data_IF_508371568807
#
_entry.id   IF_508371568807
#
_cell.length_a   1.000
_cell.length_b   1.000
_cell.length_c   1.000
_cell.angle_alpha   90.00
_cell.angle_beta   90.00
_cell.angle_gamma   90.00
#
_symmetry.space_group_name_H-M   'P 1'
#
loop_
_entity.id
_entity.type
_entity.pdbx_description
1 polymer ?
#
# COMPACT_ATOMS: atom_id res chain seq x y z
N UNK A 1 3.06 -14.83 28.70
CA UNK A 1 3.18 -13.57 27.56
C UNK A 1 2.51 -14.44 26.90
N UNK A 2 1.93 -13.68 25.76
CA UNK A 2 0.58 -14.39 25.06
C UNK A 2 1.12 -15.44 23.91
N UNK A 3 0.74 -16.09 24.04
CA UNK A 3 1.17 -16.97 22.76
C UNK A 3 0.64 -17.03 21.44
N UNK A 4 1.55 -16.10 20.41
CA UNK A 4 1.29 -15.52 19.20
C UNK A 4 0.96 -16.51 18.23
N UNK A 5 0.19 -16.51 17.35
CA UNK A 5 0.30 -18.12 16.42
C UNK A 5 0.91 -17.44 15.42
N UNK A 6 1.26 -16.92 15.05
CA UNK A 6 2.70 -15.74 14.12
C UNK A 6 3.70 -14.72 14.62
N UNK A 7 4.78 -15.27 14.34
CA UNK A 7 5.72 -14.49 14.82
C UNK A 7 5.97 -12.77 14.74
N UNK A 8 4.93 -12.24 13.33
CA UNK A 8 5.29 -11.07 13.11
C UNK A 8 3.95 -10.43 13.85
N UNK A 9 3.05 -11.55 14.28
CA UNK A 9 1.58 -10.56 14.61
C UNK A 9 1.46 -9.76 16.01
N UNK A 10 3.00 -9.65 16.63
CA UNK A 10 3.19 -8.23 17.74
C UNK A 10 3.19 -7.08 17.37
N UNK A 11 4.19 -7.07 16.04
CA UNK A 11 4.29 -5.97 15.04
C UNK A 11 3.10 -5.55 14.41
N UNK A 12 2.29 -6.35 13.89
CA UNK A 12 1.12 -5.61 13.16
C UNK A 12 -0.04 -5.29 14.40
N UNK A 13 0.15 -6.14 15.38
CA UNK A 13 -0.90 -5.15 16.48
C UNK A 13 -0.35 -3.93 16.95
N UNK A 14 1.10 -3.60 17.18
CA UNK A 14 1.40 -2.29 17.53
C UNK A 14 0.93 -1.52 16.20
N UNK A 15 0.85 -2.06 14.89
CA UNK A 15 0.25 -0.54 14.55
C UNK A 15 -0.75 -0.69 14.03
N UNK A 16 -1.70 -1.57 14.50
CA UNK A 16 -3.12 -1.56 14.47
C UNK A 16 -3.80 -0.53 15.55
N UNK A 17 -2.78 -0.86 17.16
CA UNK A 17 -3.01 0.01 18.10
C UNK A 17 -3.02 1.45 18.01
N UNK A 18 -1.86 2.11 17.25
CA UNK A 18 -1.47 3.13 16.70
C UNK A 18 -2.56 4.03 15.88
N UNK A 19 -3.18 2.74 15.07
CA UNK A 19 -4.14 3.62 14.07
C UNK A 19 -5.59 3.73 14.65
N UNK A 20 -5.98 2.90 15.45
CA UNK A 20 -6.96 2.44 16.54
C UNK A 20 -7.28 3.73 17.44
N UNK A 21 -6.12 4.06 18.18
CA UNK A 21 -6.12 5.00 19.52
C UNK A 21 -5.69 5.88 19.10
N UNK A 22 -5.74 7.43 19.33
CA UNK A 22 -5.06 8.39 19.42
C UNK A 22 -3.84 8.57 20.33
N UNK A 23 -4.16 8.34 21.68
CA UNK A 23 -3.28 8.28 22.46
C UNK A 23 -2.29 7.15 22.75
N UNK A 24 -2.69 6.11 21.90
CA UNK A 24 -1.40 4.93 21.84
C UNK A 24 -0.08 5.42 22.21
N UNK A 25 0.68 4.84 23.12
CA UNK A 25 1.70 5.82 23.17
C UNK A 25 3.06 5.14 22.33
N UNK A 26 4.05 5.74 22.32
CA UNK A 26 5.84 4.89 21.42
C UNK A 26 5.44 4.67 19.98
N UNK A 27 4.17 5.21 19.18
CA UNK A 27 4.18 5.65 17.61
C UNK A 27 5.33 6.13 17.29
N UNK A 28 6.36 5.59 16.57
CA UNK A 28 7.75 6.17 15.94
C UNK A 28 7.27 6.98 14.45
N UNK A 29 5.74 6.78 13.97
CA UNK A 29 5.75 7.47 12.91
C UNK A 29 4.94 8.53 12.83
N UNK A 30 5.60 9.76 12.75
CA UNK A 30 5.51 11.14 12.67
C UNK A 30 4.55 11.45 11.29
N UNK A 31 3.47 12.38 11.81
CA UNK A 31 3.07 13.32 10.04
C UNK A 31 4.01 13.34 9.45
N UNK A 32 3.74 13.18 7.94
CA UNK A 32 4.53 13.61 6.83
C UNK A 32 4.28 14.90 7.16
N UNK A 33 5.58 16.01 6.68
CA UNK A 33 5.68 17.18 6.29
C UNK A 33 6.27 17.21 4.80
N UNK A 34 6.63 15.94 3.98
CA UNK A 34 7.00 15.74 2.59
C UNK A 34 6.23 16.61 1.76
N UNK A 35 6.47 17.74 0.93
CA UNK A 35 6.01 18.13 0.17
C UNK A 35 5.93 17.94 -1.47
N UNK A 36 5.56 17.32 -2.81
CA UNK A 36 6.46 17.14 -3.95
C UNK A 36 5.40 17.73 -4.84
N UNK A 37 5.91 18.48 -6.11
CA UNK A 37 4.70 18.64 -6.83
C UNK A 37 5.47 18.28 -8.58
N UNK A 38 5.18 17.91 -9.37
CA UNK A 38 5.04 17.33 -10.58
C UNK A 38 5.24 18.48 -11.76
N UNK A 39 4.99 19.62 -11.17
CA UNK A 39 5.16 20.62 -12.23
C UNK A 39 6.23 21.80 -11.72
N UNK A 40 7.08 21.41 -10.70
CA UNK A 40 8.36 22.23 -10.28
C UNK A 40 9.27 21.26 -9.80
N UNK A 41 10.48 21.68 -10.35
CA UNK A 41 11.28 21.41 -10.21
C UNK A 41 12.20 20.92 -8.57
N UNK A 42 11.85 20.08 -7.81
CA UNK A 42 12.59 19.28 -6.85
C UNK A 42 13.79 19.04 -6.80
N UNK A 43 14.79 19.85 -6.30
CA UNK A 43 16.44 19.65 -6.10
C UNK A 43 16.85 18.52 -5.70
N UNK A 44 15.96 17.56 -4.78
CA UNK A 44 16.81 16.09 -4.66
C UNK A 44 15.55 15.01 -5.52
N UNK A 45 14.61 15.11 -5.96
CA UNK A 45 13.88 14.48 -6.89
C UNK A 45 13.05 14.78 -7.87
N UNK A 46 13.37 13.76 -9.00
CA UNK A 46 12.30 13.37 -10.58
C UNK A 46 11.04 13.38 -10.08
N UNK A 47 10.19 13.24 -10.53
CA UNK A 47 8.56 13.22 -10.42
C UNK A 47 8.71 13.21 -11.67
N UNK A 48 7.90 11.85 -12.38
CA UNK A 48 7.49 11.88 -13.74
C UNK A 48 5.32 11.62 -13.04
N UNK A 49 4.79 12.16 -13.74
CA UNK A 49 3.31 12.22 -13.54
C UNK A 49 3.17 12.22 -15.15
N UNK A 50 2.24 11.27 -15.15
CA UNK A 50 1.30 11.04 -16.50
C UNK A 50 -0.21 10.32 -16.52
N UNK A 51 -1.08 11.14 -17.59
CA UNK A 51 -1.77 9.84 -17.36
C UNK A 51 -1.88 8.66 -17.60
N UNK A 52 -2.53 7.88 -17.58
CA UNK A 52 -2.66 6.19 -17.78
C UNK A 52 -4.24 5.62 -17.35
N UNK A 53 -4.19 4.72 -18.19
CA UNK A 53 -5.65 4.01 -18.16
C UNK A 53 -5.39 2.45 -17.72
N UNK A 54 -6.10 2.19 -16.37
CA UNK A 54 -6.47 1.31 -15.70
C UNK A 54 -6.58 -0.14 -16.96
N UNK A 55 -5.70 -1.18 -16.68
CA UNK A 55 -6.09 -2.36 -18.17
C UNK A 55 -7.34 -2.95 -17.61
N UNK A 56 -8.59 -3.56 -18.71
CA UNK A 56 -9.86 -3.76 -18.20
C UNK A 56 -9.33 -4.98 -17.27
N UNK A 57 -8.09 -6.16 -17.23
CA UNK A 57 -7.72 -6.65 -16.14
C UNK A 57 -8.03 -7.09 -14.86
N UNK A 58 -8.33 -5.45 -14.17
CA UNK A 58 -8.87 -4.58 -13.23
C UNK A 58 -10.11 -4.64 -12.68
N UNK A 59 -11.13 -4.73 -13.66
CA UNK A 59 -12.44 -4.71 -13.41
C UNK A 59 -13.01 -5.66 -12.38
N UNK A 60 -12.86 -6.75 -12.37
CA UNK A 60 -13.03 -8.07 -11.49
C UNK A 60 -13.49 -7.54 -10.36
N UNK A 61 -11.86 -6.61 -9.76
CA UNK A 61 -11.43 -6.41 -8.83
C UNK A 61 -12.06 -4.96 -8.19
N UNK A 62 -12.13 -3.91 -9.65
CA UNK A 62 -12.17 -2.38 -8.91
C UNK A 62 -13.87 -2.35 -9.21
N UNK A 63 -15.00 -2.76 -9.77
CA UNK A 63 -15.79 -2.89 -9.42
C UNK A 63 -16.81 -3.19 -8.43
N UNK A 64 -16.30 -4.41 -7.79
CA UNK A 64 -17.02 -4.48 -6.41
C UNK A 64 -17.37 -3.49 -5.60
N UNK A 65 -15.78 -2.59 -5.89
CA UNK A 65 -15.42 -1.38 -5.02
C UNK A 65 -16.29 -0.12 -4.90
N UNK A 66 -17.12 -0.31 -6.49
CA UNK A 66 -17.22 1.35 -6.65
C UNK A 66 -16.47 1.97 -7.81
N UNK A 67 -15.46 1.62 -7.31
CA UNK A 67 -13.83 1.77 -8.29
C UNK A 67 -14.38 1.45 -10.12
N UNK A 68 -13.99 2.81 -11.24
CA UNK A 68 -15.08 2.84 -12.12
C UNK A 68 -13.37 2.76 -13.11
N UNK A 69 -13.29 2.29 -14.06
CA UNK A 69 -12.34 2.00 -15.32
C UNK A 69 -13.01 2.71 -16.02
N UNK A 70 -11.97 3.47 -17.06
CA UNK A 70 -12.32 4.65 -17.25
C UNK A 70 -12.97 3.63 -19.16
N UNK A 71 -13.92 4.25 -19.69
CA UNK A 71 -14.31 3.78 -20.81
C UNK A 71 -13.07 4.03 -22.58
N UNK A 72 -13.01 2.96 -22.58
CA UNK A 72 -12.34 2.87 -23.70
C UNK A 72 -12.06 4.25 -24.49
N UNK A 73 -12.79 4.69 -25.08
CA UNK A 73 -12.83 6.12 -25.88
C UNK A 73 -12.24 7.34 -25.01
N UNK A 74 -12.15 7.55 -23.72
CA UNK A 74 -11.85 8.34 -23.01
C UNK A 74 -10.10 8.56 -23.42
N UNK A 75 -9.89 9.54 -23.91
CA UNK A 75 -8.91 9.81 -24.62
C UNK A 75 -7.75 9.86 -23.31
N UNK A 76 -6.50 9.75 -23.00
CA UNK A 76 -5.29 9.33 -22.27
C UNK A 76 -5.33 10.59 -21.43
N UNK A 77 -4.99 11.36 -21.92
CA UNK A 77 -5.23 12.91 -21.35
C UNK A 77 -6.29 12.99 -20.87
N UNK A 78 -7.41 12.87 -20.82
CA UNK A 78 -8.39 13.00 -19.68
C UNK A 78 -8.83 11.73 -19.05
N UNK A 79 -8.05 11.07 -18.59
CA UNK A 79 -7.82 9.78 -17.89
C UNK A 79 -8.36 10.80 -16.36
N UNK A 80 -8.34 10.29 -15.21
CA UNK A 80 -8.72 10.18 -14.03
C UNK A 80 -7.64 9.54 -12.95
N UNK A 81 -6.84 8.33 -13.69
CA UNK A 81 -5.59 7.86 -13.43
C UNK A 81 -4.12 8.35 -13.32
N UNK A 82 -3.35 8.71 -12.73
CA UNK A 82 -1.45 8.93 -13.00
C UNK A 82 -0.73 8.43 -12.42
N UNK A 83 0.21 7.21 -13.59
CA UNK A 83 0.97 7.01 -13.58
C UNK A 83 2.23 7.90 -12.90
N UNK A 84 2.83 7.44 -11.75
CA UNK A 84 3.82 8.41 -10.78
C UNK A 84 4.65 7.52 -10.40
N UNK A 85 6.27 8.24 -10.96
CA UNK A 85 7.60 7.58 -10.60
C UNK A 85 8.14 8.85 -9.86
N UNK A 86 8.64 8.39 -9.03
CA UNK A 86 9.66 8.87 -7.53
C UNK A 86 10.33 8.90 -7.41
N UNK A 87 11.43 9.10 -8.11
CA UNK A 87 13.00 8.48 -7.90
C UNK A 87 14.01 10.52 -7.34
N UNK A 88 15.22 9.53 -6.81
CA UNK A 88 16.19 10.44 -6.31
C UNK A 88 16.75 10.89 -7.25
N UNK A 89 17.19 12.05 -7.52
CA UNK A 89 18.19 12.70 -8.88
C UNK A 89 19.62 12.51 -8.43
N UNK A 90 19.75 12.08 -7.19
CA UNK A 90 21.16 12.05 -7.11
C UNK A 90 21.14 10.85 -5.77
N UNK A 91 22.53 10.56 -5.51
CA UNK A 91 22.93 9.77 -3.88
C UNK A 91 21.97 8.45 -4.38
N UNK A 92 21.89 7.65 -3.23
CA UNK A 92 21.45 6.44 -2.92
C UNK A 92 19.98 6.20 -3.41
N UNK A 93 19.69 5.07 -3.77
CA UNK A 93 18.38 5.10 -4.57
C UNK A 93 17.58 5.25 -3.74
N UNK A 94 16.72 5.80 -4.00
CA UNK A 94 14.85 5.83 -3.93
C UNK A 94 14.02 5.61 -5.03
N UNK A 95 13.08 4.64 -5.00
CA UNK A 95 12.13 4.40 -6.08
C UNK A 95 10.61 4.68 -5.70
N UNK A 96 10.13 4.50 -6.01
CA UNK A 96 8.19 5.03 -6.00
C UNK A 96 7.95 4.77 -7.57
N UNK A 97 7.06 3.30 -7.80
CA UNK A 97 6.48 3.40 -8.90
C UNK A 97 4.97 3.01 -8.67
N UNK A 98 4.33 3.64 -9.22
CA UNK A 98 2.85 3.26 -9.00
C UNK A 98 1.57 4.11 -9.61
N UNK A 99 0.40 3.73 -9.38
CA UNK A 99 -0.68 4.70 -9.90
C UNK A 99 -1.43 5.15 -9.00
N UNK A 100 -2.01 6.64 -9.29
CA UNK A 100 -2.95 6.89 -7.94
C UNK A 100 -4.56 7.29 -9.07
N UNK A 101 -5.53 6.97 -8.29
CA UNK A 101 -6.76 7.61 -8.57
C UNK A 101 -8.14 7.59 -7.62
N UNK A 102 -9.09 8.14 -8.11
CA UNK A 102 -10.05 8.95 -6.87
C UNK A 102 -10.23 7.54 -6.27
N UNK A 103 -9.41 7.84 -5.03
CA UNK A 103 -9.72 6.99 -3.83
C UNK A 103 -9.01 5.72 -3.72
N UNK A 104 -7.93 5.51 -4.84
CA UNK A 104 -7.17 4.69 -4.53
C UNK A 104 -5.64 4.99 -5.14
N UNK A 105 -4.80 4.04 -4.39
CA UNK A 105 -3.45 3.76 -4.68
C UNK A 105 -3.06 2.51 -5.41
N UNK A 106 -2.37 2.40 -6.05
CA UNK A 106 -1.59 1.49 -7.17
C UNK A 106 -0.28 1.61 -6.50
N UNK A 107 0.52 0.58 -5.89
CA UNK A 107 1.76 0.37 -5.42
C UNK A 107 2.41 -1.01 -6.25
N UNK A 108 3.66 -0.50 -7.15
CA UNK A 108 4.02 -1.57 -8.29
C UNK A 108 5.61 -1.78 -7.72
N UNK A 109 5.90 -0.54 -7.22
CA UNK A 109 7.90 -1.14 -7.11
C UNK A 109 8.14 0.14 -6.26
N UNK A 110 8.59 -0.50 -4.82
CA UNK A 110 9.14 0.13 -3.82
C UNK A 110 10.17 0.00 -3.58
N UNK A 111 11.47 0.84 -3.58
CA UNK A 111 13.01 1.01 -3.03
C UNK A 111 13.30 1.87 -2.30
N UNK A 112 13.63 2.27 -1.09
CA UNK A 112 14.57 2.89 -0.26
C UNK A 112 16.06 1.81 0.01
N UNK A 113 17.54 2.74 -0.34
CA UNK A 113 18.35 2.32 0.39
C UNK A 113 18.51 2.40 1.48
N UNK A 114 19.04 1.84 2.24
CA UNK A 114 18.76 1.65 3.99
C UNK A 114 20.33 2.35 4.25
N UNK A 115 21.08 2.70 3.82
CA UNK A 115 22.61 3.20 4.22
C UNK A 115 22.25 4.86 4.22
N UNK A 116 21.05 5.50 3.80
CA UNK A 116 20.92 7.18 4.54
C UNK A 116 19.42 7.33 5.16
N UNK A 117 19.87 7.76 6.35
CA UNK A 117 18.38 8.00 7.28
C UNK A 117 17.80 9.24 6.43
N UNK A 118 18.28 10.31 5.98
CA UNK A 118 18.04 11.50 5.71
C UNK A 118 16.87 11.22 4.27
N UNK A 119 16.97 10.03 3.70
CA UNK A 119 16.19 9.69 2.59
C UNK A 119 14.55 9.84 3.29
N UNK A 120 13.31 10.07 3.22
CA UNK A 120 12.12 10.16 3.18
C UNK A 120 11.63 8.13 3.18
N UNK A 121 10.66 7.75 4.35
CA UNK A 121 10.15 6.82 4.03
C UNK A 121 9.27 6.40 3.00
N UNK A 122 9.21 5.45 2.58
CA UNK A 122 8.09 4.83 1.23
C UNK A 122 6.82 5.23 1.79
N UNK A 123 6.27 5.14 3.12
CA UNK A 123 5.21 6.08 3.44
C UNK A 123 4.88 7.39 3.28
N UNK A 124 6.38 8.38 2.90
CA UNK A 124 6.00 9.85 2.81
C UNK A 124 6.43 10.03 1.56
N UNK A 125 6.79 9.40 0.75
CA UNK A 125 6.58 8.98 -0.84
C UNK A 125 5.39 8.95 -1.39
N UNK A 126 4.50 7.96 -0.54
CA UNK A 126 3.03 7.27 -0.93
C UNK A 126 1.97 8.62 -0.71
N UNK A 127 2.27 8.95 0.44
CA UNK A 127 1.64 9.92 0.62
C UNK A 127 1.70 11.14 -0.47
N UNK A 128 2.65 11.58 -0.88
CA UNK A 128 2.97 12.80 -1.65
C UNK A 128 2.88 12.68 -3.01
N UNK A 129 2.54 11.07 -3.22
CA UNK A 129 2.35 10.43 -4.51
C UNK A 129 0.96 10.59 -4.97
N UNK A 130 -0.04 10.49 -4.12
CA UNK A 130 -1.52 10.61 -3.93
C UNK A 130 -1.96 12.36 -3.92
N UNK A 131 -1.50 12.96 -2.74
CA UNK A 131 -1.88 13.94 -2.60
C UNK A 131 -1.36 15.49 -4.00
N UNK A 132 -0.53 15.09 -4.77
CA UNK A 132 -0.98 15.88 -6.35
C UNK A 132 -1.58 16.34 -6.80
N UNK A 133 -3.27 14.79 -7.15
CA UNK A 133 -3.68 15.36 -7.79
C UNK A 133 -5.39 15.16 -6.66
N UNK A 134 -5.17 14.49 -5.50
CA UNK A 134 -6.17 13.49 -4.49
C UNK A 134 -5.85 14.44 -3.06
N UNK A 135 -7.55 14.59 -2.59
CA UNK A 135 -7.73 15.16 -1.13
C UNK A 135 -7.32 13.59 -0.58
N UNK A 136 -6.46 13.39 0.63
CA UNK A 136 -6.43 12.52 1.25
C UNK A 136 -7.40 11.83 2.28
N UNK A 137 -8.51 12.55 1.96
CA UNK A 137 -9.85 12.23 3.09
C UNK A 137 -10.97 11.38 1.85
N UNK A 138 -10.11 11.50 0.88
CA UNK A 138 -10.80 10.56 -0.36
C UNK A 138 -10.44 9.44 -0.69
N UNK A 139 -9.88 9.00 -0.17
CA UNK A 139 -8.58 7.89 -0.13
C UNK A 139 -9.51 6.21 0.58
N UNK A 140 -9.70 5.19 -0.15
CA UNK A 140 -10.18 4.38 0.85
C UNK A 140 -9.42 3.12 0.60
N UNK A 141 -8.81 2.90 -0.63
CA UNK A 141 -8.02 1.55 -0.80
C UNK A 141 -6.65 1.85 -1.51
N UNK A 142 -5.63 0.60 -1.20
CA UNK A 142 -4.11 0.46 -1.51
C UNK A 142 -3.82 -0.79 -2.13
N UNK A 143 -3.65 -0.88 -3.02
CA UNK A 143 -2.81 -2.10 -3.77
C UNK A 143 -1.54 -2.00 -4.04
N UNK A 144 -1.18 -3.01 -3.59
CA UNK A 144 0.46 -3.33 -3.72
C UNK A 144 0.85 -4.49 -4.47
N UNK A 145 1.06 -4.45 -5.56
CA UNK A 145 1.05 -5.18 -6.55
C UNK A 145 2.32 -5.67 -6.82
N UNK A 146 2.49 -7.44 -7.01
CA UNK A 146 4.16 -7.51 -8.14
C UNK A 146 4.48 -7.97 -6.56
N UNK A 147 4.17 -8.23 -5.13
CA UNK A 147 5.05 -8.49 -4.32
C UNK A 147 6.22 -9.84 -4.06
N UNK A 148 7.21 -9.45 -4.03
CA UNK A 148 8.27 -10.60 -4.43
C UNK A 148 9.05 -10.92 -3.18
N UNK A 149 9.22 -9.51 -2.37
CA UNK A 149 9.83 -9.16 -1.28
C UNK A 149 9.83 -10.78 -0.27
N UNK A 150 11.15 -11.10 0.11
CA UNK A 150 11.69 -12.31 0.89
C UNK A 150 10.58 -12.25 2.54
N UNK A 151 9.79 -11.26 3.05
CA UNK A 151 9.15 -11.07 4.16
C UNK A 151 7.10 -11.55 3.75
N UNK A 152 7.26 -10.67 2.94
CA UNK A 152 5.49 -11.13 2.85
C UNK A 152 5.01 -12.12 2.37
N UNK A 153 5.46 -12.73 1.19
CA UNK A 153 5.48 -13.64 0.26
C UNK A 153 5.46 -14.77 1.46
N UNK A 154 6.62 -15.36 2.19
CA UNK A 154 6.50 -16.30 2.96
C UNK A 154 5.81 -16.78 3.60
N UNK A 155 5.48 -15.22 4.65
CA UNK A 155 4.36 -15.23 6.02
C UNK A 155 2.62 -15.23 5.09
N UNK A 156 2.58 -15.47 3.71
CA UNK A 156 1.43 -15.19 3.20
C UNK A 156 1.18 -17.17 2.64
N UNK A 157 1.77 -17.38 2.23
CA UNK A 157 2.32 -18.59 1.50
C UNK A 157 2.53 -19.65 2.47
N UNK A 158 3.10 -20.05 3.47
CA UNK A 158 3.79 -20.75 4.53
C UNK A 158 3.14 -20.73 5.87
N UNK A 159 2.48 -19.57 6.22
CA UNK A 159 1.78 -19.18 7.56
C UNK A 159 0.53 -18.69 7.43
N UNK A 160 0.13 -17.56 6.75
CA UNK A 160 -1.25 -17.23 6.71
C UNK A 160 -1.91 -18.14 5.94
N UNK A 161 -1.66 -18.64 4.90
CA UNK A 161 -2.41 -19.89 3.98
C UNK A 161 -2.41 -21.01 4.51
N UNK A 162 -1.68 -21.06 5.29
CA UNK A 162 -1.92 -22.88 5.90
C UNK A 162 -3.21 -23.23 6.53
N UNK A 163 -3.44 -21.84 7.58
CA UNK A 163 -5.04 -22.04 7.96
C UNK A 163 -5.78 -22.18 7.06
N UNK A 164 -6.13 -21.80 5.55
CA UNK A 164 -7.11 -22.40 4.76
C UNK A 164 -7.31 -23.44 4.36
N UNK A 165 -8.36 -24.13 4.29
CA UNK A 165 -8.67 -25.75 4.32
C UNK A 165 -9.82 -25.81 2.99
N UNK A 166 -9.16 -26.64 2.01
CA UNK A 166 -7.97 -26.89 1.81
C UNK A 166 -6.64 -26.04 1.30
N UNK A 167 -5.35 -26.33 1.36
CA UNK A 167 -4.52 -25.42 1.50
C UNK A 167 -4.24 -24.68 -0.10
N UNK A 168 -3.88 -23.56 -0.23
CA UNK A 168 -4.10 -23.51 -1.61
C UNK A 168 -3.13 -22.41 -1.43
N UNK A 169 -2.23 -22.38 -2.68
CA UNK A 169 -1.08 -21.17 -2.96
C UNK A 169 -0.55 -21.47 -4.34
N UNK A 170 -0.85 -20.21 -5.89
CA UNK A 170 -1.82 -19.40 -5.71
C UNK A 170 -3.08 -19.52 -5.18
N UNK A 171 -3.94 -18.73 -4.27
CA UNK A 171 -5.10 -19.18 -4.37
C UNK A 171 -5.95 -18.65 -5.45
N UNK A 172 -6.87 -19.29 -6.30
CA UNK A 172 -7.86 -19.38 -6.79
C UNK A 172 -8.94 -17.57 -6.33
N UNK A 173 -9.29 -17.72 -6.18
CA UNK A 173 -9.88 -16.82 -5.02
C UNK A 173 -9.46 -15.41 -4.60
N UNK A 174 -9.70 -14.40 -4.80
CA UNK A 174 -9.19 -13.11 -3.61
C UNK A 174 -9.66 -13.63 -1.89
N UNK A 175 -8.53 -13.54 -0.70
CA UNK A 175 -8.63 -14.32 0.44
C UNK A 175 -8.70 -13.07 1.01
N UNK A 176 -10.21 -12.49 2.32
CA UNK A 176 -9.96 -11.63 3.26
C UNK A 176 -9.49 -11.65 4.29
N UNK A 177 -9.27 -10.77 4.96
CA UNK A 177 -8.39 -11.03 6.30
C UNK A 177 -9.02 -9.89 7.20
N UNK A 178 -9.79 -9.79 7.75
CA UNK A 178 -10.78 -8.43 8.40
C UNK A 178 -9.94 -8.30 9.76
N UNK A 179 -9.86 -7.14 10.46
CA UNK A 179 -9.08 -6.67 11.52
C UNK A 179 -9.69 -7.43 12.96
N UNK A 180 -8.40 -7.49 13.46
CA UNK A 180 -8.81 -8.12 15.24
C UNK A 180 -8.28 -9.91 14.94
N UNK A 181 -8.03 -10.32 13.78
CA UNK A 181 -7.56 -11.79 13.06
C UNK A 181 -6.12 -11.96 13.60
N UNK A 182 -5.88 -12.87 13.91
CA UNK A 182 -4.61 -13.12 13.85
C UNK A 182 -3.56 -13.24 12.67
N UNK A 183 -4.39 -13.42 11.84
CA UNK A 183 -4.05 -13.67 10.36
C UNK A 183 -3.76 -11.85 9.88
N UNK A 184 -4.95 -11.68 10.03
CA UNK A 184 -4.03 -9.85 9.81
C UNK A 184 -3.58 -8.89 10.71
N UNK A 185 -3.21 -9.07 11.86
CA UNK A 185 -2.06 -8.48 12.81
C UNK A 185 -0.59 -9.33 12.02
N UNK A 186 -1.10 -10.70 11.88
CA UNK A 186 0.61 -11.14 11.22
C UNK A 186 1.18 -10.46 9.75
N UNK A 187 -0.43 -10.54 8.43
CA UNK A 187 -0.04 -9.60 7.57
C UNK A 187 0.58 -8.35 7.68
N UNK A 188 -0.21 -7.78 8.92
CA UNK A 188 0.12 -6.18 8.95
C UNK A 188 1.67 -5.80 9.45
N UNK A 189 2.04 -6.79 10.29
CA UNK A 189 3.08 -7.02 11.09
C UNK A 189 4.69 -7.21 9.71
N UNK A 190 3.98 -7.80 8.24
CA UNK A 190 4.92 -8.13 7.05
C UNK A 190 5.76 -6.42 6.57
N UNK A 191 7.10 -6.56 5.86
CA UNK A 191 7.47 -5.30 5.37
C UNK A 191 6.61 -4.58 4.77
N UNK A 192 5.53 -5.06 3.86
CA UNK A 192 4.58 -4.46 3.22
C UNK A 192 3.59 -3.90 4.20
N UNK A 193 2.76 -4.69 5.13
CA UNK A 193 2.08 -4.87 5.72
C UNK A 193 2.44 -3.09 6.63
N UNK A 194 3.37 -3.19 7.44
CA UNK A 194 4.22 -1.97 7.98
C UNK A 194 4.68 -0.80 6.89
N UNK A 195 4.81 -0.89 5.79
CA UNK A 195 5.32 -0.05 4.77
C UNK A 195 3.54 0.46 4.80
N UNK A 196 2.75 0.06 4.50
CA UNK A 196 1.23 0.73 4.11
C UNK A 196 0.42 1.28 5.41
N UNK A 197 0.45 0.33 6.76
CA UNK A 197 0.24 1.01 8.11
C UNK A 197 0.95 2.62 8.14
N UNK A 198 1.89 2.74 8.33
CA UNK A 198 3.03 3.62 8.33
C UNK A 198 2.34 4.75 7.45
N UNK A 199 2.08 4.05 6.49
CA UNK A 199 1.33 5.14 5.41
C UNK A 199 0.20 5.91 6.09
N UNK A 200 -0.90 4.81 6.17
CA UNK A 200 -2.32 5.51 7.24
C UNK A 200 -1.94 6.70 8.44
N UNK A 201 -0.95 5.92 9.17
CA UNK A 201 -0.15 6.95 10.42
C UNK A 201 0.39 8.31 9.81
N UNK A 202 1.16 7.89 8.95
CA UNK A 202 2.02 9.92 8.79
C UNK A 202 0.82 10.72 7.50
N UNK A 203 0.38 9.74 6.97
CA UNK A 203 -0.76 10.72 6.34
C UNK A 203 -2.05 11.34 7.12
N UNK A 204 -2.46 10.55 7.88
CA UNK A 204 -3.24 10.58 8.71
C UNK A 204 -3.52 11.24 10.31
N UNK A 205 -2.42 10.52 10.50
CA UNK A 205 -2.01 10.54 12.28
C UNK A 205 -2.94 9.63 13.13
N UNK A 206 -2.44 8.63 14.17
CA UNK A 206 -2.68 8.68 15.06
C UNK A 206 -4.18 8.61 15.54
N UNK A 207 -5.04 7.20 15.54
CA UNK A 207 -6.69 7.03 16.15
C UNK A 207 -7.21 8.19 14.41
N UNK A 208 -6.81 8.37 13.44
CA UNK A 208 -7.81 9.05 12.76
C UNK A 208 -8.32 8.42 11.36
N UNK A 209 -7.56 7.57 11.28
CA UNK A 209 -8.20 6.37 10.14
C UNK A 209 -7.26 4.69 10.09
N UNK A 210 -8.17 4.00 10.01
CA UNK A 210 -7.47 2.42 10.01
C UNK A 210 -7.34 1.76 9.08
N UNK A 211 -6.82 0.32 8.43
CA UNK A 211 -6.54 -0.43 8.22
C UNK A 211 -7.97 -1.53 8.27
N UNK A 212 -8.90 -1.61 7.85
CA UNK A 212 -10.35 -2.63 8.51
C UNK A 212 -10.06 -3.81 7.88
N UNK A 213 -9.30 -3.85 6.73
CA UNK A 213 -9.36 -5.29 6.12
C UNK A 213 -8.15 -5.39 5.06
N UNK A 214 -7.64 -6.43 5.17
CA UNK A 214 -5.78 -6.87 3.83
C UNK A 214 -7.08 -8.20 3.10
N UNK A 215 -6.73 -7.58 1.50
CA UNK A 215 -7.26 -8.76 0.93
C UNK A 215 -6.02 -9.41 0.11
N UNK A 216 -5.84 -10.92 0.33
CA UNK A 216 -4.48 -11.03 -0.67
C UNK A 216 -5.16 -11.80 -2.29
N UNK A 217 -4.35 -11.99 -2.52
CA UNK A 217 -4.73 -12.37 -4.49
C UNK A 217 -3.66 -12.01 -5.30
N UNK A 218 -4.11 -13.19 -6.19
CA UNK A 218 -3.20 -13.61 -7.57
C UNK A 218 -3.87 -13.11 -8.98
N UNK A 219 -3.13 -12.61 -9.96
CA UNK A 219 -3.51 -11.94 -11.22
C UNK A 219 -3.18 -13.20 -12.06
N UNK A 220 -3.53 -13.46 -12.79
CA UNK A 220 -2.85 -14.41 -13.94
C UNK A 220 -2.21 -14.19 -15.33
N UNK A 221 -1.56 -12.62 -14.75
CA UNK A 221 -0.86 -12.03 -15.61
C UNK A 221 0.80 -12.47 -15.43
N UNK A 222 0.73 -12.48 -13.47
CA UNK A 222 2.24 -12.65 -13.07
C UNK A 222 2.28 -13.93 -12.02
N UNK A 223 1.28 -14.35 -11.66
CA UNK A 223 1.10 -15.37 -10.34
C UNK A 223 1.76 -14.64 -8.96
N UNK A 224 2.01 -13.44 -9.39
CA UNK A 224 2.73 -12.95 -8.05
C UNK A 224 1.62 -12.52 -6.54
N UNK A 225 1.69 -12.43 -5.68
CA UNK A 225 1.29 -12.08 -4.39
C UNK A 225 0.64 -10.31 -4.83
N UNK A 226 -0.75 -10.17 -4.89
CA UNK A 226 -0.78 -8.86 -4.50
C UNK A 226 -1.29 -8.63 -3.03
N UNK A 227 -1.21 -7.76 -2.45
CA UNK A 227 -2.38 -6.94 -1.53
C UNK A 227 -3.48 -5.75 -1.48
N UNK A 228 -4.21 -6.08 -1.10
CA UNK A 228 -5.37 -4.56 -0.72
C UNK A 228 -5.88 -4.72 0.82
N UNK A 229 -5.29 -2.95 0.69
CA UNK A 229 -5.89 -2.80 2.13
C UNK A 229 -6.88 -1.61 2.02
N UNK A 230 -8.04 -2.41 2.96
CA UNK A 230 -9.15 -1.10 2.93
C UNK A 230 -8.96 -0.35 4.30
N UNK A 231 -9.01 1.18 3.88
CA UNK A 231 -9.14 2.43 4.72
C UNK A 231 -10.43 2.47 4.98
N UNK A 232 -10.57 3.48 6.66
CA UNK A 232 -11.88 3.48 6.80
C UNK A 232 -11.58 4.73 8.04
#
# INVERSE_FOLDING_TARGET
MPDYKYGRQPKGRMFRKWMENPLEPGCPVARSTLVLDHRTRHPEFRVTHTPTKLSASWNPLLAPLGLTLEHPDVRDSGSQYRDIEIMNRHGSPVNWCGCTGPGVIFIDNVYRSHNNARLPHMSDITKVAYEMDFSLNSLKYVFVNGIMNEDTVPCVRYEVYRSIVPYEYPSRDPRIWNLGTAEFDALLGTGIGKMVASFVLCAFGQGRRCIIRIVTFHTNEFYNLNMRFDIA
#
